data_IF_331654311119
#
_entry.id   IF_331654311119
#
_cell.length_a   1.000
_cell.length_b   1.000
_cell.length_c   1.000
_cell.angle_alpha   90.00
_cell.angle_beta   90.00
_cell.angle_gamma   90.00
#
_symmetry.space_group_name_H-M   'P 1'
#
loop_
_entity.id
_entity.type
_entity.pdbx_description
1 polymer ?
#
# COMPACT_ATOMS: atom_id res chain seq x y z
N UNK A 1 -5.68 40.10 -6.13
CA UNK A 1 -6.03 38.45 -5.81
C UNK A 1 -7.32 38.38 -4.93
N UNK A 2 -8.08 37.27 -5.51
CA UNK A 2 -9.56 37.37 -4.86
C UNK A 2 -9.67 36.73 -3.98
N UNK A 3 -10.26 36.98 -2.83
CA UNK A 3 -10.42 36.00 -1.70
C UNK A 3 -10.71 34.45 -2.19
N UNK A 4 -10.64 33.82 -1.10
CA UNK A 4 -10.85 32.33 -0.97
C UNK A 4 -12.54 32.46 -1.64
N UNK A 5 -12.81 31.55 -2.05
CA UNK A 5 -14.39 31.45 -2.34
C UNK A 5 -14.79 30.26 -1.51
N UNK A 6 -15.68 30.42 -0.78
CA UNK A 6 -16.42 29.47 0.10
C UNK A 6 -17.48 28.47 -0.57
N UNK A 7 -17.59 27.33 -0.60
CA UNK A 7 -18.98 26.73 -1.74
C UNK A 7 -19.40 26.32 -0.46
N UNK A 8 -20.12 26.61 -0.29
CA UNK A 8 -21.83 24.99 0.50
C UNK A 8 -22.60 25.22 -0.07
N UNK A 9 -23.40 23.67 0.08
CA UNK A 9 -24.62 23.09 -0.15
C UNK A 9 -24.80 22.48 1.32
N UNK A 10 -25.73 22.54 1.82
CA UNK A 10 -26.06 21.96 2.78
C UNK A 10 -27.06 20.79 2.27
N UNK A 11 -27.61 20.35 1.49
CA UNK A 11 -28.25 19.37 1.02
C UNK A 11 -27.22 18.13 0.65
N UNK A 12 -26.28 17.98 1.02
CA UNK A 12 -25.82 16.82 0.31
C UNK A 12 -24.22 17.29 1.13
N UNK A 13 -24.15 18.24 1.90
CA UNK A 13 -22.77 18.30 2.37
C UNK A 13 -22.04 18.86 2.05
N UNK A 14 -22.00 19.08 0.99
CA UNK A 14 -20.68 20.37 0.28
C UNK A 14 -20.30 21.40 1.05
N UNK A 15 -18.91 21.26 1.07
CA UNK A 15 -17.94 22.50 2.02
C UNK A 15 -16.73 22.22 1.00
N UNK A 16 -16.52 23.22 0.59
CA UNK A 16 -15.44 23.36 0.01
C UNK A 16 -14.37 25.02 -0.20
N UNK A 17 -13.56 24.74 -0.26
CA UNK A 17 -12.84 26.33 -0.32
C UNK A 17 -11.90 26.78 -1.60
N UNK A 18 -12.47 27.06 -2.05
CA UNK A 18 -11.77 27.65 -4.18
C UNK A 18 -10.91 28.78 -3.95
N UNK A 19 -9.90 28.66 -3.73
CA UNK A 19 -8.48 29.45 -3.91
C UNK A 19 -8.13 29.96 -5.64
N UNK A 20 -8.41 31.06 -6.22
CA UNK A 20 -8.28 31.18 -7.34
C UNK A 20 -6.59 32.26 -7.18
N UNK A 21 -5.82 31.78 -8.34
CA UNK A 21 -4.78 32.10 -8.95
C UNK A 21 -4.64 32.88 -10.17
N UNK A 22 -4.09 34.47 -10.05
CA UNK A 22 -4.17 34.96 -11.07
C UNK A 22 -5.47 34.73 -11.80
N UNK A 23 -6.40 34.89 -10.95
CA UNK A 23 -8.63 35.80 -11.48
C UNK A 23 -8.88 36.71 -10.05
N UNK A 24 -9.52 36.99 -10.83
CA UNK A 24 -10.67 38.34 -10.21
C UNK A 24 -12.09 38.01 -10.62
N UNK A 25 -12.84 38.82 -9.75
CA UNK A 25 -14.61 38.55 -9.86
C UNK A 25 -14.47 39.74 -10.88
N UNK A 26 -15.22 39.88 -12.02
CA UNK A 26 -15.78 40.51 -12.59
C UNK A 26 -16.69 41.50 -12.33
N UNK A 27 -15.99 42.86 -12.83
CA UNK A 27 -17.37 44.41 -12.40
C UNK A 27 -18.38 44.36 -12.37
N UNK A 28 -19.25 42.94 -13.01
CA UNK A 28 -20.31 42.51 -13.25
C UNK A 28 -20.65 41.71 -11.48
N UNK A 29 -19.42 41.04 -11.02
CA UNK A 29 -19.77 40.32 -10.18
C UNK A 29 -20.07 38.82 -10.90
N UNK A 30 -20.33 38.48 -12.05
CA UNK A 30 -21.23 37.23 -12.93
C UNK A 30 -19.86 36.08 -13.03
N UNK A 31 -18.61 36.70 -13.08
CA UNK A 31 -17.27 35.51 -13.22
C UNK A 31 -16.06 35.89 -13.01
N UNK A 32 -15.40 34.54 -12.69
CA UNK A 32 -13.75 34.68 -12.23
C UNK A 32 -12.88 35.06 -13.78
N UNK A 33 -12.42 36.27 -14.35
CA UNK A 33 -11.63 36.26 -15.36
C UNK A 33 -10.05 36.77 -14.91
N UNK A 34 -9.38 36.54 -15.99
CA UNK A 34 -7.59 36.91 -15.59
C UNK A 34 -7.61 38.03 -15.43
N UNK A 35 -6.27 38.55 -14.52
CA UNK A 35 -6.01 39.27 -13.77
C UNK A 35 -4.75 40.00 -15.16
N UNK A 36 -3.87 38.54 -15.45
CA UNK A 36 -2.89 39.12 -15.90
C UNK A 36 -2.50 38.24 -17.45
N UNK A 37 -2.77 38.45 -18.31
CA UNK A 37 -3.49 37.30 -19.79
C UNK A 37 -1.73 36.51 -19.71
N UNK A 38 -1.05 37.04 -19.33
CA UNK A 38 0.43 36.54 -19.67
C UNK A 38 0.54 35.47 -18.23
N UNK A 39 -0.08 35.48 -17.32
CA UNK A 39 0.29 34.41 -16.24
C UNK A 39 -0.84 33.24 -16.34
N UNK A 40 -0.13 31.88 -15.32
CA UNK A 40 -1.24 31.06 -15.37
C UNK A 40 -2.21 31.25 -14.80
N UNK A 41 -3.69 31.28 -15.29
CA UNK A 41 -4.68 30.74 -14.20
C UNK A 41 -4.91 29.79 -13.26
N UNK A 42 -5.01 29.77 -12.44
CA UNK A 42 -5.92 28.31 -11.30
C UNK A 42 -6.78 28.62 -10.12
N UNK A 43 -7.55 27.34 -10.29
CA UNK A 43 -8.47 27.01 -8.99
C UNK A 43 -7.82 26.40 -8.41
N UNK A 44 -7.39 26.56 -7.35
CA UNK A 44 -7.00 25.19 -6.41
C UNK A 44 -8.10 24.91 -5.14
N UNK A 45 -8.53 23.78 -4.83
CA UNK A 45 -10.18 23.10 -5.01
C UNK A 45 -9.24 22.44 -3.66
N UNK A 46 -9.50 23.25 -1.90
CA UNK A 46 -9.62 22.80 -0.96
C UNK A 46 -10.00 21.79 -0.03
N UNK A 47 -9.91 20.35 0.04
CA UNK A 47 -10.51 19.57 0.70
C UNK A 47 -10.01 19.21 2.27
N UNK A 48 -11.57 19.34 3.16
CA UNK A 48 -10.70 18.81 4.33
C UNK A 48 -10.08 17.55 4.48
N UNK A 49 -9.63 16.95 5.27
CA UNK A 49 -8.65 15.24 5.26
C UNK A 49 -9.53 14.63 5.03
N UNK A 50 -8.72 13.61 3.91
CA UNK A 50 -9.77 12.73 3.36
C UNK A 50 -9.00 11.44 3.96
N UNK A 51 -8.74 11.43 4.32
CA UNK A 51 -8.30 9.35 5.48
C UNK A 51 -8.03 10.13 7.24
N UNK A 52 -8.53 9.35 7.90
CA UNK A 52 -8.34 8.87 9.13
C UNK A 52 -7.61 7.52 9.45
N UNK A 53 -6.19 7.81 9.96
CA UNK A 53 -5.77 6.49 10.82
C UNK A 53 -6.24 6.13 12.16
N UNK A 54 -6.90 5.18 12.30
CA UNK A 54 -7.36 4.28 13.47
C UNK A 54 -6.32 3.11 14.24
N UNK A 55 -6.31 2.77 15.35
CA UNK A 55 -5.05 2.31 15.83
C UNK A 55 -5.83 0.99 15.66
N UNK A 56 -4.80 -0.34 15.26
CA UNK A 56 -5.47 -2.05 14.65
C UNK A 56 -5.00 -2.47 16.24
N UNK A 57 -5.56 -3.28 16.41
CA UNK A 57 -5.53 -4.75 17.28
C UNK A 57 -4.78 -5.78 16.50
N UNK A 58 -4.20 -6.78 17.82
CA UNK A 58 -3.91 -8.29 16.75
C UNK A 58 -4.89 -9.02 17.16
N UNK A 59 -5.85 -8.76 18.20
CA UNK A 59 -6.40 -9.79 18.99
C UNK A 59 -8.57 -9.47 18.74
N UNK A 60 -8.89 -9.95 17.70
CA UNK A 60 -10.34 -9.59 17.59
C UNK A 60 -11.30 -10.08 18.63
N UNK A 61 -11.21 -10.86 19.67
CA UNK A 61 -11.67 -11.11 20.97
C UNK A 61 -11.90 -9.90 22.20
N UNK A 62 -10.32 -9.77 22.15
CA UNK A 62 -10.12 -8.16 22.69
C UNK A 62 -10.35 -7.13 22.06
N UNK A 63 -11.42 -5.97 22.56
CA UNK A 63 -11.69 -4.86 21.60
C UNK A 63 -10.50 -3.88 22.27
N UNK A 64 -10.25 -3.04 21.50
CA UNK A 64 -9.20 -1.68 22.33
C UNK A 64 -10.19 -1.05 22.92
N UNK A 65 -9.81 -0.50 24.55
CA UNK A 65 -10.15 0.57 25.11
C UNK A 65 -10.85 1.87 24.12
N UNK A 66 -11.93 2.44 24.27
CA UNK A 66 -12.65 3.87 23.85
C UNK A 66 -11.31 4.68 24.69
N UNK A 67 -11.51 5.67 24.25
CA UNK A 67 -11.48 6.20 22.69
C UNK A 67 -10.26 5.61 21.88
N UNK A 68 -10.42 4.83 20.76
CA UNK A 68 -9.81 4.34 19.74
C UNK A 68 -8.45 5.76 19.44
N UNK A 69 -7.14 5.05 19.57
CA UNK A 69 -6.36 6.17 18.93
C UNK A 69 -6.65 6.69 17.58
N UNK A 70 -6.65 8.32 16.92
CA UNK A 70 -6.95 8.04 15.67
C UNK A 70 -5.85 9.26 15.50
N UNK A 71 -5.77 9.68 14.15
CA UNK A 71 -5.37 10.80 13.60
C UNK A 71 -5.24 11.22 12.02
N UNK A 72 -5.50 12.54 11.75
CA UNK A 72 -6.21 12.97 10.95
C UNK A 72 -5.19 13.04 9.82
N UNK A 73 -5.16 13.40 8.40
CA UNK A 73 -4.54 13.43 7.26
C UNK A 73 -4.74 15.21 7.54
N UNK A 74 -3.50 15.40 6.85
CA UNK A 74 -3.49 16.62 5.98
C UNK A 74 -4.26 17.17 5.18
N UNK A 75 -4.39 18.55 4.76
CA UNK A 75 -5.50 18.81 3.74
C UNK A 75 -5.32 18.37 2.29
N UNK A 76 -5.99 17.82 1.25
CA UNK A 76 -6.18 17.65 0.02
C UNK A 76 -6.32 18.66 -0.72
N UNK A 77 -5.89 18.63 -1.84
CA UNK A 77 -5.79 19.95 -3.03
C UNK A 77 -5.73 18.96 -4.55
N UNK A 78 -7.18 19.58 -5.53
CA UNK A 78 -7.31 19.49 -6.68
C UNK A 78 -6.60 20.60 -7.21
N UNK A 79 -5.81 20.75 -8.47
CA UNK A 79 -5.49 21.99 -8.99
C UNK A 79 -6.17 22.01 -9.96
N UNK A 80 -6.15 23.12 -11.01
CA UNK A 80 -7.06 22.56 -12.12
C UNK A 80 -6.41 24.23 -12.60
N UNK A 81 -5.92 24.29 -13.87
CA UNK A 81 -5.61 25.49 -15.09
C UNK A 81 -7.00 25.67 -15.62
N UNK A 82 -7.77 27.09 -15.37
CA UNK A 82 -9.10 27.81 -15.96
C UNK A 82 -8.93 28.52 -17.11
N UNK A 83 -9.82 28.06 -18.18
CA UNK A 83 -9.99 27.97 -19.55
C UNK A 83 -9.73 29.96 -19.64
N UNK A 84 -9.62 30.43 -20.90
CA UNK A 84 -9.03 31.76 -21.11
C UNK A 84 -10.42 32.42 -20.93
N UNK A 85 -11.65 31.97 -21.30
CA UNK A 85 -12.87 32.47 -21.05
C UNK A 85 -13.29 32.69 -19.98
N UNK A 86 -12.79 32.30 -18.70
CA UNK A 86 -12.98 32.51 -17.70
C UNK A 86 -13.86 31.93 -17.20
N UNK A 87 -14.32 31.44 -15.76
CA UNK A 87 -15.44 30.84 -15.02
C UNK A 87 -16.21 31.78 -14.55
N UNK A 88 -17.98 31.14 -14.61
CA UNK A 88 -18.96 31.90 -14.46
C UNK A 88 -19.00 31.64 -13.08
N UNK A 89 -18.82 32.70 -12.09
CA UNK A 89 -19.54 32.52 -10.43
C UNK A 89 -20.74 31.89 -10.18
N UNK A 90 -21.06 30.82 -10.47
CA UNK A 90 -22.33 29.92 -9.98
C UNK A 90 -21.76 28.65 -9.79
N UNK A 91 -22.84 28.09 -8.54
CA UNK A 91 -21.80 26.54 -7.94
C UNK A 91 -21.87 25.58 -8.80
N UNK A 92 -22.59 25.43 -10.23
CA UNK A 92 -22.37 24.80 -11.44
C UNK A 92 -21.43 24.82 -12.09
N UNK A 93 -20.80 26.17 -12.60
CA UNK A 93 -19.52 26.29 -12.79
C UNK A 93 -18.45 25.74 -12.41
N UNK A 94 -18.36 26.22 -10.96
CA UNK A 94 -17.24 26.45 -9.85
C UNK A 94 -17.35 24.61 -9.49
N UNK A 95 -18.07 23.85 -10.15
CA UNK A 95 -18.02 22.16 -10.12
C UNK A 95 -17.75 21.48 -11.09
N UNK A 96 -17.82 21.83 -12.36
CA UNK A 96 -17.64 21.41 -13.71
C UNK A 96 -16.29 21.19 -13.47
N UNK A 97 -15.45 20.30 -12.87
CA UNK A 97 -13.85 20.11 -13.48
C UNK A 97 -14.11 19.29 -14.43
N UNK A 98 -14.62 18.56 -15.23
CA UNK A 98 -14.24 17.76 -16.61
C UNK A 98 -13.87 18.69 -17.68
N UNK A 99 -14.44 20.01 -17.69
CA UNK A 99 -13.63 20.97 -18.56
C UNK A 99 -12.44 21.80 -18.14
N UNK A 100 -12.15 21.51 -16.81
CA UNK A 100 -10.49 22.12 -16.40
C UNK A 100 -9.59 20.96 -17.10
N UNK A 101 -8.55 21.58 -17.36
CA UNK A 101 -7.69 20.77 -17.64
C UNK A 101 -6.19 20.21 -15.94
N UNK A 102 -6.17 19.35 -15.61
CA UNK A 102 -5.80 19.42 -13.95
C UNK A 102 -4.14 19.73 -14.34
N UNK A 103 -3.66 20.17 -13.01
CA UNK A 103 -2.24 20.60 -12.30
C UNK A 103 -1.95 19.36 -12.02
N UNK A 104 -0.77 18.47 -12.21
CA UNK A 104 -0.54 17.48 -11.60
C UNK A 104 0.99 17.38 -11.50
N UNK A 105 1.93 16.60 -10.79
CA UNK A 105 3.36 16.34 -10.31
C UNK A 105 3.71 15.68 -11.61
N UNK A 106 5.15 16.17 -11.87
CA UNK A 106 5.91 16.14 -12.93
C UNK A 106 5.87 13.83 -13.24
N UNK A 107 5.96 12.99 -11.60
CA UNK A 107 5.57 11.99 -11.92
C UNK A 107 4.44 11.14 -12.09
N UNK A 108 3.41 11.86 -12.20
CA UNK A 108 2.07 11.12 -12.07
C UNK A 108 1.58 11.17 -13.68
N UNK A 109 2.32 10.36 -14.11
CA UNK A 109 2.30 10.07 -15.37
C UNK A 109 1.48 8.49 -15.85
N UNK A 110 1.01 8.33 -17.16
CA UNK A 110 0.12 7.29 -17.31
C UNK A 110 0.87 6.05 -16.94
N UNK A 111 0.21 4.71 -16.70
CA UNK A 111 0.27 3.38 -16.36
C UNK A 111 1.37 3.26 -18.46
N UNK A 112 2.09 2.74 -18.17
CA UNK A 112 3.18 2.23 -19.10
C UNK A 112 4.02 3.08 -19.73
N UNK A 113 4.09 4.33 -18.89
CA UNK A 113 5.34 5.47 -19.11
C UNK A 113 6.48 4.99 -19.04
N UNK A 114 7.45 5.05 -19.63
CA UNK A 114 8.72 4.46 -19.67
C UNK A 114 9.89 5.05 -18.87
N UNK A 115 10.69 4.73 -18.13
CA UNK A 115 11.48 5.44 -17.68
C UNK A 115 12.94 6.74 -18.52
N UNK A 116 12.91 7.73 -18.10
CA UNK A 116 13.62 8.77 -19.00
C UNK A 116 14.13 9.73 -17.96
N UNK A 117 15.14 10.11 -18.44
CA UNK A 117 16.16 11.05 -17.17
C UNK A 117 15.57 12.13 -17.70
N UNK A 118 14.37 12.42 -18.13
CA UNK A 118 13.92 14.37 -17.75
C UNK A 118 12.24 13.85 -16.72
N UNK A 119 11.95 12.82 -16.54
CA UNK A 119 11.42 12.59 -15.49
C UNK A 119 12.17 12.55 -13.98
N UNK A 120 11.33 13.67 -13.45
CA UNK A 120 12.40 13.77 -11.98
C UNK A 120 11.95 12.49 -10.92
N UNK A 121 12.86 12.62 -9.75
CA UNK A 121 12.32 11.33 -8.94
C UNK A 121 11.79 11.45 -7.74
N UNK A 122 10.67 10.83 -7.47
CA UNK A 122 9.47 11.34 -6.48
C UNK A 122 9.84 11.92 -5.59
N UNK A 123 8.92 12.90 -5.11
CA UNK A 123 8.97 14.23 -3.84
C UNK A 123 7.53 14.84 -4.07
N UNK A 124 7.21 15.61 -2.95
CA UNK A 124 6.19 15.94 -2.67
C UNK A 124 5.75 17.05 -3.63
N UNK A 125 4.29 16.83 -4.10
CA UNK A 125 3.81 17.52 -5.35
C UNK A 125 4.12 19.42 -4.84
N UNK A 126 4.11 20.29 -5.47
CA UNK A 126 4.58 21.75 -5.46
C UNK A 126 3.23 22.20 -4.76
N UNK A 127 2.88 23.39 -4.35
CA UNK A 127 1.56 24.22 -3.94
C UNK A 127 0.73 23.87 -5.04
N UNK A 128 1.38 24.42 -5.73
CA UNK A 128 0.14 24.57 -7.31
C UNK A 128 -0.06 23.65 -8.19
N UNK A 129 -0.04 21.85 -7.59
CA UNK A 129 -0.10 20.68 -8.11
C UNK A 129 -1.15 20.13 -7.27
N UNK A 130 -1.61 19.42 -8.03
CA UNK A 130 -2.73 18.52 -7.50
C UNK A 130 -2.37 17.04 -6.45
N UNK A 131 -2.79 16.98 -5.08
CA UNK A 131 -2.18 16.04 -4.66
C UNK A 131 -3.15 16.16 -2.91
N UNK A 132 -3.32 14.77 -3.19
CA UNK A 132 -4.48 14.05 -2.10
C UNK A 132 -3.57 12.99 -1.22
N UNK A 133 -3.88 13.63 0.13
CA UNK A 133 -3.40 12.82 1.14
C UNK A 133 -4.64 11.25 1.73
N UNK A 134 -4.21 10.48 0.98
CA UNK A 134 -4.72 9.01 1.30
C UNK A 134 -4.25 7.96 0.49
N UNK A 135 -4.02 7.02 1.21
CA UNK A 135 -4.58 6.79 2.57
C UNK A 135 -3.66 7.85 4.17
N UNK A 136 -3.83 7.86 4.96
CA UNK A 136 -3.45 8.24 5.92
C UNK A 136 -1.47 8.53 5.85
N UNK A 137 -1.25 9.69 5.36
CA UNK A 137 0.59 10.08 5.20
C UNK A 137 1.19 9.74 4.16
N UNK A 138 -0.05 8.58 3.19
CA UNK A 138 0.32 8.62 1.43
C UNK A 138 -0.43 9.93 0.62
N UNK A 139 0.83 10.54 0.09
CA UNK A 139 -0.01 11.55 -0.95
C UNK A 139 0.24 10.93 -2.57
N UNK A 140 -1.15 11.23 -2.99
CA UNK A 140 -1.52 10.13 -4.34
C UNK A 140 -1.76 11.47 -5.50
N UNK A 141 -2.16 11.16 -6.78
CA UNK A 141 -2.26 12.20 -7.26
C UNK A 141 -2.81 10.99 -8.80
N UNK A 142 -3.66 11.76 -9.02
CA UNK A 142 -4.45 10.63 -10.50
C UNK A 142 -3.48 11.81 -11.97
N UNK A 143 -3.48 10.66 -12.81
CA UNK A 143 -2.28 10.45 -14.25
C UNK A 143 -3.46 11.58 -14.77
N UNK A 144 -2.69 12.20 -16.46
CA UNK A 144 -3.29 13.03 -17.00
C UNK A 144 -4.53 12.48 -18.08
N UNK A 145 -4.72 11.25 -17.66
CA UNK A 145 -5.74 9.96 -18.89
C UNK A 145 -6.72 10.39 -17.35
N UNK A 146 -7.11 10.99 -16.38
CA UNK A 146 -8.26 10.66 -15.55
C UNK A 146 -8.69 12.11 -15.40
N UNK A 147 -9.82 12.21 -15.08
CA UNK A 147 -11.08 13.23 -14.94
C UNK A 147 -12.12 13.72 -13.48
N UNK A 148 -11.96 14.42 -13.34
CA UNK A 148 -13.19 14.30 -11.74
C UNK A 148 -14.17 15.04 -11.96
N UNK A 149 -15.35 13.83 -11.88
CA UNK A 149 -16.80 14.18 -11.86
C UNK A 149 -17.49 14.55 -10.83
N UNK A 150 -18.53 15.48 -10.72
CA UNK A 150 -18.72 16.57 -9.37
C UNK A 150 -20.15 16.26 -10.07
N UNK A 151 -20.95 15.97 -9.08
CA UNK A 151 -22.86 16.11 -8.74
C UNK A 151 -23.10 17.52 -9.37
N UNK A 152 -23.09 18.34 -9.83
CA UNK A 152 -23.62 19.78 -10.36
C UNK A 152 -24.89 20.31 -9.73
N UNK A 153 -25.12 19.64 -8.83
CA UNK A 153 -26.28 19.34 -8.18
C UNK A 153 -27.94 19.16 -8.93
N UNK A 154 -27.89 18.11 -9.41
CA UNK A 154 -29.19 17.85 -10.60
C UNK A 154 -30.42 16.59 -9.37
N UNK A 155 -29.88 16.06 -8.83
CA UNK A 155 -30.28 15.02 -8.46
C UNK A 155 -30.57 15.10 -6.62
N UNK A 156 -31.61 16.11 -6.50
CA UNK A 156 -32.59 15.43 -4.86
C UNK A 156 -33.15 13.81 -5.48
N UNK A 157 -32.22 12.70 -4.91
CA UNK A 157 -32.88 11.78 -4.74
C UNK A 157 -33.92 11.92 -3.29
N UNK A 158 -34.79 10.70 -3.13
CA UNK A 158 -35.39 10.88 -1.57
C UNK A 158 -34.57 10.44 -0.92
N UNK A 159 -33.38 9.64 -1.23
CA UNK A 159 -32.28 9.41 -0.26
C UNK A 159 -31.39 10.43 -0.13
N UNK A 160 -31.07 11.69 0.14
CA UNK A 160 -30.63 12.81 0.04
C UNK A 160 -28.66 11.98 0.00
N UNK A 161 -28.26 11.98 -1.41
CA UNK A 161 -26.84 11.31 -1.27
C UNK A 161 -25.64 12.91 -1.04
N UNK A 162 -24.89 12.45 -0.67
CA UNK A 162 -23.26 13.02 -0.29
C UNK A 162 -22.68 13.30 -1.47
N UNK A 163 -22.52 14.88 -1.77
CA UNK A 163 -21.76 15.02 -2.40
C UNK A 163 -20.14 14.46 -2.66
N UNK A 164 -19.62 14.24 -4.11
CA UNK A 164 -18.54 14.13 -4.54
C UNK A 164 -17.74 14.30 -5.41
N UNK A 165 -16.81 14.40 -5.78
CA UNK A 165 -15.94 14.27 -6.83
C UNK A 165 -14.96 12.96 -6.87
N UNK A 166 -15.82 12.40 -8.20
CA UNK A 166 -15.00 11.02 -8.53
C UNK A 166 -13.98 10.80 -9.04
N UNK A 167 -13.00 9.98 -9.74
CA UNK A 167 -12.24 10.06 -10.21
C UNK A 167 -12.79 9.05 -11.37
N UNK A 168 -12.60 9.47 -12.76
CA UNK A 168 -12.52 8.61 -13.32
C UNK A 168 -11.73 8.35 -14.84
N UNK A 169 -12.02 7.10 -15.61
CA UNK A 169 -10.87 7.21 -16.61
C UNK A 169 -11.44 7.90 -17.76
N UNK A 170 -10.55 9.18 -18.41
CA UNK A 170 -11.24 9.60 -19.56
C UNK A 170 -10.03 9.35 -20.93
N UNK A 171 -10.37 7.97 -21.29
CA UNK A 171 -9.78 7.43 -22.83
C UNK A 171 -10.77 6.76 -23.53
N UNK A 172 -10.36 6.63 -24.81
CA UNK A 172 -11.57 6.22 -25.71
C UNK A 172 -11.50 4.77 -25.08
N UNK A 173 -13.09 4.08 -25.40
CA UNK A 173 -12.70 2.25 -24.89
C UNK A 173 -13.92 1.97 -25.75
N UNK A 174 -14.34 0.68 -26.50
CA UNK A 174 -14.96 0.34 -27.14
C UNK A 174 -16.22 0.41 -27.09
N UNK A 175 -17.65 0.67 -27.67
CA UNK A 175 -18.45 0.81 -27.00
C UNK A 175 -19.32 -0.50 -26.92
N UNK A 176 -19.84 -0.32 -25.96
CA UNK A 176 -20.50 -1.47 -25.18
C UNK A 176 -19.73 -1.64 -23.82
N UNK A 177 -18.81 -1.38 -23.83
CA UNK A 177 -17.70 -2.17 -22.63
C UNK A 177 -17.61 -1.16 -21.54
N UNK A 178 -17.10 -1.27 -20.13
CA UNK A 178 -17.17 -0.71 -19.21
C UNK A 178 -15.86 0.20 -19.57
N UNK A 179 -15.48 1.70 -19.27
CA UNK A 179 -14.19 2.49 -18.75
C UNK A 179 -13.47 1.35 -18.09
N UNK A 180 -12.59 1.17 -18.32
CA UNK A 180 -11.15 0.76 -17.60
C UNK A 180 -10.81 1.34 -16.34
N UNK A 181 -10.80 1.37 -14.81
CA UNK A 181 -10.67 2.03 -13.90
C UNK A 181 -9.37 3.16 -13.78
N UNK A 182 -9.13 4.07 -13.33
CA UNK A 182 -8.51 5.32 -13.09
C UNK A 182 -7.22 4.86 -12.24
N UNK A 183 -5.85 5.25 -12.67
CA UNK A 183 -4.73 5.11 -12.19
C UNK A 183 -4.07 6.26 -11.40
N UNK A 184 -3.77 6.04 -10.05
CA UNK A 184 -2.71 6.72 -9.25
C UNK A 184 -1.98 6.57 -9.05
N UNK A 185 -0.70 7.38 -8.56
CA UNK A 185 0.59 7.32 -8.39
C UNK A 185 0.61 7.84 -6.74
N UNK A 186 1.48 7.22 -5.93
CA UNK A 186 2.01 7.59 -5.06
C UNK A 186 3.40 8.84 -5.00
N UNK A 187 2.83 9.96 -4.65
CA UNK A 187 4.03 11.07 -4.90
C UNK A 187 5.10 11.62 -4.09
N UNK A 188 4.63 10.81 -2.45
CA UNK A 188 5.34 11.15 -1.76
C UNK A 188 4.84 9.89 -0.41
N UNK A 189 5.20 10.06 1.19
CA UNK A 189 5.15 9.64 2.12
C UNK A 189 5.73 10.57 3.05
N UNK A 190 4.60 11.18 3.98
CA UNK A 190 4.87 11.81 5.35
C UNK A 190 5.71 11.12 5.94
N UNK A 191 6.63 11.47 6.57
CA UNK A 191 7.72 11.03 7.21
C UNK A 191 7.64 11.67 8.92
N UNK A 192 7.87 10.70 9.89
CA UNK A 192 7.82 10.81 10.89
C UNK A 192 7.21 9.60 12.30
N UNK A 193 7.45 10.07 13.69
CA UNK A 193 6.98 9.02 14.19
C UNK A 193 5.24 8.37 14.01
N UNK A 194 5.45 6.95 14.44
CA UNK A 194 4.23 6.15 14.48
C UNK A 194 3.56 6.72 15.48
N UNK A 195 1.83 6.82 15.59
CA UNK A 195 1.61 7.43 17.24
C UNK A 195 1.49 6.20 18.02
N UNK A 196 0.67 5.65 16.85
CA UNK A 196 0.07 4.12 17.04
C UNK A 196 0.41 2.84 16.12
N UNK A 197 -0.14 1.57 16.10
CA UNK A 197 -0.12 0.76 15.18
C UNK A 197 -1.19 1.24 14.51
N UNK A 198 -0.68 1.35 12.64
CA UNK A 198 -1.51 1.56 11.64
C UNK A 198 -1.59 1.09 10.89
N UNK A 199 -2.49 0.53 9.97
CA UNK A 199 -2.80 -0.91 8.55
C UNK A 199 -1.31 -0.34 8.08
N UNK A 200 -0.82 0.53 7.51
CA UNK A 200 0.22 0.78 6.78
C UNK A 200 1.33 1.32 7.79
N UNK A 201 2.65 0.86 7.89
CA UNK A 201 3.72 1.41 8.28
C UNK A 201 4.58 2.42 7.27
N UNK A 202 5.49 2.85 7.84
CA UNK A 202 6.16 4.56 6.86
C UNK A 202 6.79 2.91 5.70
N UNK A 203 7.77 1.96 6.12
CA UNK A 203 8.41 1.31 5.20
C UNK A 203 7.22 1.00 4.03
N UNK A 204 5.82 0.16 4.42
CA UNK A 204 5.03 0.36 3.04
C UNK A 204 4.89 1.42 2.30
N UNK A 205 4.60 2.03 2.73
CA UNK A 205 4.31 3.71 2.36
C UNK A 205 5.40 4.43 0.95
N UNK A 206 6.23 3.92 1.69
CA UNK A 206 7.54 4.56 1.00
C UNK A 206 7.80 3.21 -0.02
N UNK A 207 8.00 2.38 0.18
CA UNK A 207 7.88 1.27 -0.75
C UNK A 207 6.60 1.27 -2.17
N UNK A 208 5.72 1.55 -1.72
CA UNK A 208 4.12 2.06 -2.71
C UNK A 208 5.08 3.51 -4.04
N UNK A 209 5.89 4.59 -2.67
CA UNK A 209 6.22 5.53 -3.79
C UNK A 209 7.13 4.96 -4.48
N UNK A 210 7.98 4.32 -4.24
CA UNK A 210 9.36 3.33 -5.12
C UNK A 210 8.85 2.73 -6.00
N UNK A 211 8.15 1.85 -5.85
CA UNK A 211 7.46 0.88 -7.00
C UNK A 211 5.86 1.93 -7.57
N UNK A 212 5.76 2.37 -7.59
CA UNK A 212 4.60 3.40 -8.57
C UNK A 212 5.18 4.54 -8.79
N UNK A 213 6.16 5.05 -8.58
CA UNK A 213 6.35 6.41 -8.99
C UNK A 213 7.79 6.98 -9.38
N UNK A 214 8.48 5.81 -8.85
CA UNK A 214 10.44 5.38 -9.12
C UNK A 214 11.09 5.35 -10.43
N UNK A 215 10.80 5.99 -11.54
CA UNK A 215 11.28 5.94 -12.53
C UNK A 215 12.96 5.60 -12.54
N UNK A 216 13.48 5.66 -11.88
CA UNK A 216 15.27 5.47 -11.83
C UNK A 216 16.16 4.69 -11.01
N UNK A 217 14.89 3.38 -10.81
CA UNK A 217 14.89 1.93 -10.02
C UNK A 217 16.01 1.50 -10.83
N UNK A 218 17.30 1.14 -10.15
CA UNK A 218 17.93 0.63 -11.70
C UNK A 218 17.49 -1.24 -11.22
N UNK A 219 17.32 -1.85 -12.08
CA UNK A 219 17.65 -3.20 -12.17
C UNK A 219 18.59 -3.90 -13.45
N UNK A 220 18.24 -5.47 -13.25
CA UNK A 220 19.20 -6.42 -14.19
C UNK A 220 18.60 -5.84 -15.42
N UNK A 221 18.85 -5.91 -16.32
CA UNK A 221 18.73 -5.82 -18.10
C UNK A 221 17.66 -7.39 -18.42
N UNK A 222 16.71 -7.42 -18.36
CA UNK A 222 16.05 -8.65 -18.18
C UNK A 222 16.56 -9.20 -20.00
N UNK A 223 16.94 -8.45 -20.88
CA UNK A 223 16.96 -8.59 -22.20
C UNK A 223 18.38 -9.05 -22.90
N UNK A 224 19.39 -8.89 -21.58
CA UNK A 224 21.06 -9.08 -21.95
C UNK A 224 21.54 -8.54 -20.94
N UNK A 225 22.64 -8.59 -20.80
CA UNK A 225 23.96 -8.05 -20.05
C UNK A 225 23.95 -6.56 -19.56
N UNK A 226 23.83 -5.99 -18.72
CA UNK A 226 23.79 -4.62 -18.28
C UNK A 226 23.07 -4.56 -16.98
N UNK A 227 22.63 -2.92 -16.90
CA UNK A 227 21.22 -2.41 -16.32
C UNK A 227 20.18 -1.83 -17.09
N UNK A 228 19.37 -1.87 -16.59
CA UNK A 228 18.04 -0.82 -17.46
C UNK A 228 17.46 0.34 -15.96
N UNK A 229 16.47 0.51 -16.46
CA UNK A 229 15.59 1.31 -14.91
C UNK A 229 14.27 0.27 -15.20
N UNK A 230 13.82 0.44 -14.36
CA UNK A 230 12.42 -0.22 -13.70
C UNK A 230 11.08 0.55 -14.58
N UNK A 231 10.33 -0.09 -14.43
CA UNK A 231 9.19 0.42 -15.49
C UNK A 231 7.70 0.49 -14.02
N UNK A 232 7.81 1.84 -13.44
CA UNK A 232 6.40 1.75 -11.83
C UNK A 232 5.17 1.55 -12.52
N UNK A 233 4.41 0.52 -12.14
CA UNK A 233 3.20 0.20 -12.55
C UNK A 233 2.19 1.53 -11.34
N UNK A 234 1.27 2.00 -12.16
CA UNK A 234 0.83 3.20 -11.14
C UNK A 234 -0.29 2.16 -10.19
N UNK A 235 -1.03 2.65 -8.99
CA UNK A 235 -1.84 1.76 -7.84
C UNK A 235 -3.27 2.04 -9.03
N UNK A 236 -3.84 0.90 -9.10
CA UNK A 236 -5.15 0.78 -9.93
C UNK A 236 -6.49 1.22 -8.85
N UNK A 237 -7.18 2.14 -9.52
CA UNK A 237 -8.02 2.77 -8.70
C UNK A 237 -9.37 2.07 -8.94
N UNK A 238 -10.31 1.21 -8.64
CA UNK A 238 -11.34 0.92 -8.88
C UNK A 238 -12.86 2.13 -8.29
N UNK A 239 -12.17 3.15 -7.26
CA UNK A 239 -12.83 4.12 -6.91
C UNK A 239 -12.14 4.83 -6.07
N UNK A 240 -12.05 5.58 -6.65
CA UNK A 240 -11.56 6.99 -5.85
C UNK A 240 -12.41 8.20 -5.80
N UNK A 241 -13.26 8.45 -4.41
CA UNK A 241 -14.16 9.89 -4.84
C UNK A 241 -14.00 10.42 -3.50
N UNK A 242 -13.34 11.91 -3.77
CA UNK A 242 -13.32 12.72 -2.70
C UNK A 242 -14.73 13.32 -1.93
N UNK A 243 -14.95 13.81 -0.78
CA UNK A 243 -16.06 14.48 -0.07
C UNK A 243 -15.42 15.12 1.09
N UNK A 244 -16.49 16.08 1.17
CA UNK A 244 -15.96 16.63 2.55
C UNK A 244 -15.93 16.30 3.88
N UNK A 245 -16.55 14.59 4.18
CA UNK A 245 -16.21 13.63 5.07
C UNK A 245 -15.51 12.75 5.02
N UNK A 246 -14.50 12.77 3.90
CA UNK A 246 -13.53 12.07 3.91
C UNK A 246 -13.69 10.98 2.43
N UNK A 247 -12.30 10.00 2.06
CA UNK A 247 -12.53 9.74 0.92
C UNK A 247 -12.92 8.35 0.64
N UNK A 248 -13.87 8.13 -0.17
CA UNK A 248 -14.45 6.67 -0.38
C UNK A 248 -12.69 5.97 -1.53
N UNK A 249 -12.55 4.98 -1.22
CA UNK A 249 -11.68 4.23 -2.34
C UNK A 249 -11.59 3.01 -2.11
N UNK A 250 -10.84 2.36 -3.03
CA UNK A 250 -10.75 0.92 -3.38
C UNK A 250 -9.37 0.44 -4.36
N UNK A 251 -8.65 0.95 -3.65
CA UNK A 251 -6.79 0.85 -4.39
C UNK A 251 -6.13 -0.05 -4.37
N UNK A 252 -5.93 -0.67 -5.83
CA UNK A 252 -4.59 -1.75 -5.65
C UNK A 252 -3.35 -1.66 -6.78
N UNK A 253 -2.35 -1.82 -5.81
CA UNK A 253 -0.97 -1.44 -6.15
C UNK A 253 -0.39 -3.18 -6.69
N UNK A 254 0.01 -3.78 -7.71
CA UNK A 254 0.63 -4.62 -7.78
C UNK A 254 2.44 -4.30 -8.59
N UNK A 255 3.01 -5.31 -8.03
CA UNK A 255 4.60 -4.83 -9.05
C UNK A 255 4.96 -6.10 -9.16
N UNK A 256 5.85 -6.06 -10.09
CA UNK A 256 6.53 -7.40 -10.18
C UNK A 256 8.15 -7.02 -10.21
N UNK A 257 8.79 -6.69 -9.59
CA UNK A 257 9.89 -5.96 -8.91
C UNK A 257 11.38 -7.16 -8.69
N UNK A 258 12.03 -7.16 -9.55
CA UNK A 258 13.11 -8.57 -9.82
C UNK A 258 13.28 -8.53 -8.53
N UNK A 259 13.34 -10.04 -8.42
CA UNK A 259 14.16 -10.55 -7.08
C UNK A 259 15.54 -11.36 -7.45
N UNK A 260 16.87 -10.24 -7.28
CA UNK A 260 18.31 -10.36 -7.60
C UNK A 260 18.74 -11.04 -6.83
N UNK A 261 19.22 -12.04 -6.68
CA UNK A 261 20.72 -12.59 -6.34
C UNK A 261 21.33 -11.64 -5.05
N UNK A 262 22.11 -12.35 -4.42
CA UNK A 262 22.47 -11.17 -3.64
C UNK A 262 24.07 -11.30 -4.56
N UNK A 263 24.85 -12.12 -5.22
CA UNK A 263 25.89 -12.57 -5.65
C UNK A 263 25.35 -11.36 -6.99
N UNK A 264 24.84 -10.85 -7.28
CA UNK A 264 24.11 -10.40 -8.74
C UNK A 264 23.76 -9.10 -8.20
N UNK A 265 23.77 -8.97 -6.72
CA UNK A 265 22.83 -7.12 -6.49
C UNK A 265 24.73 -6.16 -6.95
N UNK A 266 23.96 -5.25 -7.04
CA UNK A 266 24.98 -4.30 -7.52
C UNK A 266 24.72 -2.95 -7.04
N UNK A 267 25.75 -2.00 -6.64
CA UNK A 267 25.70 -0.86 -6.15
C UNK A 267 24.79 0.13 -6.53
N UNK A 268 23.57 0.74 -6.12
CA UNK A 268 22.49 1.18 -6.46
C UNK A 268 20.79 0.45 -6.16
N UNK A 269 21.69 -0.68 -6.55
CA UNK A 269 20.05 -1.65 -6.61
C UNK A 269 19.38 -1.39 -4.83
N UNK A 270 18.20 -1.48 -5.23
CA UNK A 270 17.27 -1.67 -4.05
C UNK A 270 16.18 -3.11 -3.80
N UNK A 271 17.09 -3.81 -2.96
CA UNK A 271 15.60 -5.22 -2.58
C UNK A 271 14.69 -4.25 -1.65
N UNK A 272 13.45 -4.50 -3.03
CA UNK A 272 11.99 -4.10 -2.21
C UNK A 272 11.41 -5.06 -2.36
N UNK A 273 10.25 -5.75 -1.07
CA UNK A 273 10.18 -7.20 -1.02
C UNK A 273 8.43 -6.94 -1.14
N UNK A 274 7.95 -5.79 -1.18
CA UNK A 274 6.42 -5.17 -0.89
C UNK A 274 6.03 -5.83 -2.86
N UNK A 275 4.93 -6.56 -3.17
CA UNK A 275 4.58 -7.30 -4.51
C UNK A 275 2.89 -6.98 -4.68
N UNK A 276 2.23 -6.57 -3.63
CA UNK A 276 0.93 -6.02 -3.91
C UNK A 276 0.59 -5.28 -2.21
N UNK A 277 -0.39 -4.21 -2.87
CA UNK A 277 -1.21 -3.44 -1.42
C UNK A 277 -2.45 -3.14 -2.20
N UNK A 278 -3.72 -3.75 -1.50
CA UNK A 278 -4.74 -3.16 -1.63
C UNK A 278 -5.43 -2.11 -0.24
N UNK A 279 -6.36 -1.69 -0.47
CA UNK A 279 -6.86 -0.71 0.14
C UNK A 279 -8.27 -0.72 0.42
N UNK A 280 -9.13 -0.21 0.97
CA UNK A 280 -10.30 0.27 0.67
C UNK A 280 -10.85 0.84 2.17
N UNK A 281 -11.77 2.16 2.21
CA UNK A 281 -12.02 2.60 2.60
C UNK A 281 -13.28 3.86 2.46
N UNK A 282 -14.40 3.96 3.27
CA UNK A 282 -15.21 4.51 3.07
C UNK A 282 -15.47 5.77 3.58
N UNK A 283 -15.72 7.69 3.29
CA UNK A 283 -15.63 8.29 4.43
C UNK A 283 -13.69 8.63 5.12
N UNK A 284 -13.17 8.47 4.30
CA UNK A 284 -11.55 8.64 4.68
C UNK A 284 -11.44 7.25 5.92
N UNK A 285 -12.02 6.46 6.34
CA UNK A 285 -11.83 5.49 7.56
C UNK A 285 -11.87 4.07 6.46
N UNK A 286 -10.63 3.06 6.99
CA UNK A 286 -10.03 2.57 6.65
C UNK A 286 -11.23 0.76 6.69
N UNK A 287 -11.31 0.06 6.37
CA UNK A 287 -12.35 -0.94 5.99
C UNK A 287 -11.17 -2.41 6.03
N UNK A 288 -10.62 -2.10 4.59
CA UNK A 288 -9.96 -3.30 4.14
C UNK A 288 -8.34 -2.56 4.09
N UNK A 289 -7.35 -3.41 5.10
CA UNK A 289 -5.52 -2.97 4.05
C UNK A 289 -5.19 -4.23 3.85
N UNK A 290 -4.24 -4.54 3.03
CA UNK A 290 -3.79 -5.83 2.69
C UNK A 290 -2.07 -5.47 1.75
N UNK A 291 -1.20 -5.92 2.62
CA UNK A 291 0.16 -5.99 2.20
C UNK A 291 1.01 -7.42 1.77
N UNK A 292 1.27 -7.97 1.05
CA UNK A 292 1.79 -8.96 0.29
C UNK A 292 3.49 -8.95 0.08
N UNK A 293 4.70 -8.77 1.43
CA UNK A 293 5.68 -9.27 1.29
C UNK A 293 6.45 -10.01 0.75
N UNK A 294 7.43 -10.65 0.01
CA UNK A 294 8.06 -11.34 -0.46
C UNK A 294 9.48 -11.71 0.40
N UNK A 295 9.75 -13.25 0.69
CA UNK A 295 10.95 -13.72 1.31
C UNK A 295 11.08 -14.89 1.31
N UNK A 296 12.06 -15.27 2.33
CA UNK A 296 12.14 -16.82 2.19
C UNK A 296 12.52 -17.31 3.57
N UNK A 297 12.05 -18.48 3.74
CA UNK A 297 12.66 -19.40 5.09
C UNK A 297 13.73 -19.12 5.31
N UNK A 298 14.38 -19.97 6.27
CA UNK A 298 15.73 -20.07 6.64
C UNK A 298 16.29 -21.09 6.03
N UNK A 299 15.38 -22.07 5.31
CA UNK A 299 15.38 -22.97 4.99
C UNK A 299 16.04 -23.17 3.07
N UNK A 300 15.61 -22.14 2.90
CA UNK A 300 15.81 -21.27 1.51
C UNK A 300 14.72 -21.23 0.99
N UNK A 301 13.22 -21.83 1.23
CA UNK A 301 12.35 -21.65 0.62
C UNK A 301 11.16 -20.31 0.35
N UNK A 302 10.86 -20.31 -0.81
CA UNK A 302 10.10 -18.96 -0.98
C UNK A 302 8.70 -18.50 -0.44
N UNK A 303 8.70 -17.86 0.40
CA UNK A 303 7.61 -17.35 0.69
C UNK A 303 7.51 -15.96 0.76
N UNK A 304 5.55 -15.62 1.45
CA UNK A 304 5.37 -14.33 1.50
C UNK A 304 4.70 -14.18 2.55
N UNK A 305 4.62 -13.02 3.21
CA UNK A 305 3.85 -12.84 5.12
C UNK A 305 3.35 -11.66 4.06
N UNK A 306 1.91 -12.09 4.62
CA UNK A 306 0.35 -11.07 3.98
C UNK A 306 0.42 -10.83 5.45
N UNK A 307 0.26 -9.41 5.17
CA UNK A 307 -0.71 -8.83 6.54
C UNK A 307 -2.12 -7.96 6.45
N UNK A 308 -3.16 -8.68 7.22
CA UNK A 308 -4.70 -8.12 6.72
C UNK A 308 -5.19 -7.59 7.57
N UNK A 309 -5.29 -6.15 7.41
CA UNK A 309 -6.36 -5.29 8.76
C UNK A 309 -7.36 -5.45 7.36
N UNK A 310 -8.33 -5.51 8.91
CA UNK A 310 -10.08 -5.42 8.35
C UNK A 310 -10.97 -4.76 9.91
N UNK A 311 -11.86 -4.26 9.78
CA UNK A 311 -12.58 -3.80 10.17
C UNK A 311 -13.58 -4.84 10.73
N UNK A 312 -13.66 -5.45 11.85
CA UNK A 312 -14.26 -6.65 12.42
C UNK A 312 -15.22 -5.45 13.21
N UNK A 313 -16.37 -5.95 13.25
CA UNK A 313 -18.18 -5.90 14.30
C UNK A 313 -17.51 -6.58 15.69
N UNK A 314 -17.13 -5.94 16.49
CA UNK A 314 -16.98 -6.53 18.12
C UNK A 314 -17.98 -6.66 18.80
N UNK A 315 -19.05 -5.53 18.31
CA UNK A 315 -20.33 -5.90 19.25
C UNK A 315 -21.34 -5.56 18.34
N UNK A 316 -22.39 -5.94 18.53
CA UNK A 316 -23.93 -5.57 18.14
C UNK A 316 -24.88 -5.33 18.60
N UNK A 317 -25.47 -3.85 19.59
CA UNK A 317 -26.49 -4.03 20.45
C UNK A 317 -27.60 -3.79 20.02
N UNK A 318 -28.95 -4.58 20.45
CA UNK A 318 -30.08 -3.56 19.76
C UNK A 318 -30.73 -2.34 20.75
N UNK A 319 -30.40 -1.32 20.23
CA UNK A 319 -30.88 0.05 20.21
C UNK A 319 -32.28 0.11 20.67
N UNK A 320 -33.24 -0.10 19.21
CA UNK A 320 -34.60 -0.24 19.92
C UNK A 320 -35.27 -1.29 19.29
N UNK A 321 -36.31 -1.92 19.53
CA UNK A 321 -37.21 -3.32 18.61
C UNK A 321 -38.53 -2.12 18.10
N UNK A 322 -38.53 -2.88 16.82
CA UNK A 322 -39.50 -1.96 15.89
C UNK A 322 -40.45 -3.13 15.59
N UNK A 323 -41.92 -2.43 15.51
CA UNK A 323 -42.72 -3.62 14.67
C UNK A 323 -42.00 -4.33 13.64
N UNK A 324 -41.31 -4.39 12.68
CA UNK A 324 -40.53 -4.93 11.90
C UNK A 324 -39.17 -5.28 11.75
N UNK A 325 -38.86 -5.30 12.99
CA UNK A 325 -37.26 -5.57 13.59
C UNK A 325 -36.30 -4.95 14.47
N UNK A 326 -35.35 -4.88 14.47
CA UNK A 326 -34.58 -4.23 15.41
C UNK A 326 -33.41 -3.21 15.14
N UNK A 327 -33.36 -2.09 15.72
CA UNK A 327 -32.21 -1.19 15.11
C UNK A 327 -31.07 -1.50 16.16
N UNK A 328 -30.14 -1.58 15.30
CA UNK A 328 -28.31 -2.28 15.92
C UNK A 328 -27.83 -0.65 16.11
N UNK A 329 -26.65 -0.91 17.17
CA UNK A 329 -25.49 -0.26 16.80
C UNK A 329 -24.14 -1.29 17.53
N UNK A 330 -23.38 -1.01 16.59
CA UNK A 330 -22.01 -1.58 16.74
C UNK A 330 -20.81 -1.18 16.21
N UNK A 331 -19.78 -1.29 17.26
CA UNK A 331 -18.12 -0.59 17.41
C UNK A 331 -17.46 -1.88 16.39
N UNK A 332 -17.21 -1.16 15.13
CA UNK A 332 -15.61 -1.83 14.35
C UNK A 332 -14.66 -1.28 14.54
N UNK A 333 -13.75 -2.35 14.77
CA UNK A 333 -12.13 -2.32 15.03
C UNK A 333 -11.34 -3.02 13.88
N UNK A 334 -10.69 -1.91 14.00
CA UNK A 334 -9.33 -2.31 12.50
C UNK A 334 -8.65 -3.57 13.35
N UNK A 335 -8.39 -5.09 12.96
CA UNK A 335 -8.13 -6.23 13.34
C UNK A 335 -6.75 -6.44 12.31
N UNK A 336 -5.74 -6.31 12.59
CA UNK A 336 -4.31 -6.85 12.20
C UNK A 336 -4.72 -8.46 12.40
N UNK A 337 -4.50 -9.24 11.12
CA UNK A 337 -3.82 -10.45 10.93
C UNK A 337 -2.72 -10.55 10.02
N UNK A 338 -1.67 -11.47 10.62
CA UNK A 338 -0.74 -12.01 9.70
C UNK A 338 -0.20 -13.29 9.13
N UNK A 339 -0.29 -13.36 8.42
CA UNK A 339 0.35 -15.23 7.46
C UNK A 339 1.30 -15.25 6.88
N UNK A 340 1.69 -16.60 7.02
CA UNK A 340 3.04 -16.99 6.01
C UNK A 340 2.21 -17.87 5.52
N UNK A 341 2.53 -17.50 4.10
CA UNK A 341 2.60 -18.77 2.66
C UNK A 341 3.42 -18.88 2.03
N UNK A 342 3.78 -20.59 2.03
CA UNK A 342 5.02 -21.07 1.49
C UNK A 342 4.91 -21.01 -0.45
N UNK A 343 5.33 -20.39 -1.12
CA UNK A 343 5.20 -20.15 -2.43
C UNK A 343 6.08 -21.08 -3.32
N UNK A 344 7.39 -21.44 -2.55
CA UNK A 344 8.37 -22.76 -3.35
C UNK A 344 8.06 -24.03 -1.60
N UNK A 345 7.29 -24.72 -2.04
CA UNK A 345 7.55 -26.08 -0.41
C UNK A 345 8.47 -26.89 -1.19
N UNK A 346 8.90 -26.89 -1.88
CA UNK A 346 9.87 -28.01 -2.33
C UNK A 346 11.79 -26.94 -2.68
N UNK A 347 12.81 -27.37 -1.89
CA UNK A 347 14.32 -26.99 -1.82
C UNK A 347 15.02 -28.17 -2.26
N UNK A 348 15.69 -28.05 -3.50
CA UNK A 348 16.73 -29.13 -3.49
C UNK A 348 17.59 -28.68 -3.33
N UNK A 349 19.05 -29.10 -2.64
CA UNK A 349 20.40 -28.56 -2.31
C UNK A 349 21.22 -29.08 -3.05
N UNK A 350 21.13 -30.20 -3.80
CA UNK A 350 21.77 -31.04 -4.55
C UNK A 350 22.80 -30.49 -5.57
N UNK A 351 22.06 -28.97 -6.10
CA UNK A 351 22.63 -27.96 -7.04
C UNK A 351 23.74 -27.33 -6.44
N UNK A 352 23.87 -27.05 -5.16
CA UNK A 352 24.12 -25.79 -4.06
C UNK A 352 25.43 -26.09 -3.61
N UNK A 353 26.00 -27.14 -4.12
CA UNK A 353 27.33 -27.72 -2.83
C UNK A 353 28.35 -26.58 -3.65
N UNK A 354 28.85 -25.57 -4.52
CA UNK A 354 29.39 -24.54 -4.42
C UNK A 354 29.03 -23.43 -3.62
N UNK A 355 27.62 -23.19 -2.93
CA UNK A 355 27.65 -22.59 -1.64
C UNK A 355 27.75 -22.35 -0.55
N UNK A 356 28.24 -23.98 0.25
CA UNK A 356 28.41 -24.47 1.14
C UNK A 356 29.67 -24.34 1.27
N UNK A 357 30.51 -24.30 2.23
CA UNK A 357 31.72 -24.04 2.83
C UNK A 357 32.51 -25.84 3.03
N UNK A 358 31.81 -26.60 2.98
CA UNK A 358 32.38 -27.79 2.72
C UNK A 358 31.64 -28.51 1.83
N UNK A 359 31.45 -28.09 0.18
CA UNK A 359 30.68 -29.04 -0.60
C UNK A 359 29.66 -29.60 -0.67
N UNK A 360 28.57 -29.23 0.45
CA UNK A 360 27.31 -29.52 0.74
C UNK A 360 27.49 -30.39 1.76
N UNK A 361 28.49 -31.03 2.09
CA UNK A 361 28.35 -32.18 3.07
C UNK A 361 28.04 -31.79 4.44
N UNK A 362 28.25 -30.43 4.77
CA UNK A 362 27.17 -29.73 5.87
C UNK A 362 26.17 -29.79 6.27
N UNK A 363 25.49 -30.15 4.88
CA UNK A 363 23.51 -30.28 5.35
C UNK A 363 23.42 -31.63 4.95
N UNK A 364 22.70 -32.68 5.90
CA UNK A 364 22.83 -33.94 5.58
C UNK A 364 21.54 -34.40 5.02
N UNK A 365 20.49 -33.15 4.42
CA UNK A 365 19.87 -33.19 3.22
C UNK A 365 20.06 -33.06 2.26
N UNK A 366 19.56 -33.82 0.72
CA UNK A 366 19.03 -33.26 -0.74
C UNK A 366 18.30 -32.51 -0.87
N UNK A 367 17.00 -32.79 -0.39
CA UNK A 367 15.99 -32.24 -0.37
C UNK A 367 14.95 -31.81 0.73
N UNK A 368 14.41 -30.52 0.73
CA UNK A 368 13.45 -30.49 1.75
C UNK A 368 12.01 -29.91 1.49
N UNK A 369 10.58 -30.67 1.55
CA UNK A 369 9.20 -30.45 1.10
C UNK A 369 8.62 -30.19 2.62
N UNK A 370 8.56 -28.80 2.69
CA UNK A 370 7.23 -28.47 3.77
C UNK A 370 6.09 -28.92 2.95
N UNK A 371 5.49 -29.64 4.20
CA UNK A 371 4.19 -30.13 4.07
C UNK A 371 3.14 -28.75 4.85
N UNK A 372 3.66 -28.16 5.58
CA UNK A 372 2.76 -26.82 6.19
C UNK A 372 3.64 -25.83 5.05
N UNK A 373 2.22 -25.33 4.54
CA UNK A 373 2.15 -24.30 3.46
C UNK A 373 1.68 -23.02 3.85
N UNK A 374 0.90 -22.58 5.12
CA UNK A 374 0.50 -21.42 5.46
C UNK A 374 0.42 -21.70 6.89
N UNK A 375 0.64 -20.84 7.65
CA UNK A 375 0.14 -20.75 9.12
C UNK A 375 -0.06 -19.27 9.19
N UNK A 376 -0.76 -18.79 10.70
CA UNK A 376 -1.22 -17.48 11.16
C UNK A 376 0.08 -17.71 12.36
N UNK A 377 0.91 -16.07 11.94
CA UNK A 377 1.62 -16.29 12.81
C UNK A 377 1.64 -14.55 13.70
N UNK A 378 2.41 -14.43 14.66
CA UNK A 378 2.70 -13.14 15.14
C UNK A 378 3.04 -12.18 14.10
N UNK A 379 2.66 -10.92 14.76
CA UNK A 379 2.84 -9.81 14.13
C UNK A 379 4.73 -9.31 13.79
N UNK A 380 5.67 -9.69 12.64
CA UNK A 380 6.45 -9.34 12.75
C UNK A 380 7.45 -8.29 13.09
N UNK A 381 8.48 -7.77 13.32
CA UNK A 381 9.06 -6.52 13.64
C UNK A 381 9.31 -6.21 12.37
N UNK A 382 8.76 -4.68 12.61
CA UNK A 382 9.00 -3.96 11.01
C UNK A 382 9.96 -2.79 11.39
N UNK A 383 10.37 -2.51 9.77
CA UNK A 383 11.84 -1.14 9.63
C UNK A 383 11.21 -0.03 10.66
N UNK A 384 12.01 0.83 11.08
CA UNK A 384 11.85 2.01 11.93
C UNK A 384 11.91 3.14 10.91
N UNK A 385 11.92 4.42 10.88
CA UNK A 385 12.16 5.35 9.75
C UNK A 385 13.81 5.25 10.07
N UNK A 386 14.31 5.29 8.49
CA UNK A 386 15.73 5.20 8.45
C UNK A 386 16.20 4.17 8.28
N UNK A 387 15.72 3.45 8.68
CA UNK A 387 16.15 2.00 8.47
C UNK A 387 15.72 1.77 6.86
N UNK A 388 16.49 0.53 5.86
CA UNK A 388 16.05 0.18 4.35
C UNK A 388 15.28 -0.97 4.34
N UNK A 389 15.42 -2.21 5.28
CA UNK A 389 14.07 -3.25 5.10
C UNK A 389 14.05 -3.87 7.14
N UNK A 390 12.64 -4.55 6.56
CA UNK A 390 11.95 -4.84 7.75
C UNK A 390 12.90 -6.23 7.87
N UNK A 391 13.42 -6.47 9.50
CA UNK A 391 14.41 -7.04 10.44
C UNK A 391 13.97 -8.82 10.18
N UNK A 392 14.94 -10.18 10.02
CA UNK A 392 14.40 -11.20 9.95
C UNK A 392 13.84 -11.35 11.17
N UNK A 393 13.00 -12.63 11.45
CA UNK A 393 12.38 -12.78 12.56
C UNK A 393 11.78 -14.51 12.30
N UNK A 394 11.90 -14.93 13.69
CA UNK A 394 11.41 -16.38 13.95
C UNK A 394 9.98 -16.29 14.07
N UNK A 395 9.25 -17.00 13.38
CA UNK A 395 8.28 -17.78 13.24
C UNK A 395 7.50 -18.35 14.59
N UNK A 396 6.63 -17.43 14.98
CA UNK A 396 5.77 -17.74 16.15
C UNK A 396 4.41 -17.47 15.91
N UNK A 397 3.22 -18.87 16.54
CA UNK A 397 2.10 -18.63 16.63
C UNK A 397 1.58 -17.22 17.38
N UNK A 398 0.31 -16.50 16.64
CA UNK A 398 -0.23 -15.43 17.35
C UNK A 398 0.15 -15.17 19.14
N UNK A 399 0.10 -15.67 19.78
CA UNK A 399 0.00 -15.85 21.45
C UNK A 399 1.76 -15.86 21.77
N UNK A 400 2.67 -16.03 20.73
CA UNK A 400 4.32 -15.66 20.44
C UNK A 400 4.55 -17.16 20.86
N UNK A 401 3.81 -18.22 20.83
CA UNK A 401 4.37 -19.30 21.29
C UNK A 401 5.12 -20.40 20.27
N UNK A 402 5.73 -21.58 20.27
CA UNK A 402 6.43 -22.08 18.81
C UNK A 402 5.32 -22.44 18.11
N UNK A 403 5.32 -22.11 16.65
CA UNK A 403 5.09 -22.65 15.56
C UNK A 403 6.30 -23.88 15.14
N UNK A 404 5.24 -24.89 14.81
CA UNK A 404 6.27 -25.62 13.54
C UNK A 404 5.59 -25.79 12.88
N UNK A 405 6.17 -26.26 11.56
CA UNK A 405 6.53 -26.88 9.96
C UNK A 405 6.55 -28.01 10.21
N UNK A 406 5.64 -28.96 9.29
CA UNK A 406 6.17 -30.25 9.19
C UNK A 406 6.66 -29.75 7.63
N UNK A 407 7.49 -31.20 7.30
CA UNK A 407 8.56 -31.30 6.66
C UNK A 407 8.67 -32.43 6.17
N UNK A 408 9.42 -33.26 4.55
CA UNK A 408 9.92 -34.41 4.34
C UNK A 408 11.07 -34.01 3.83
N UNK A 409 12.27 -34.38 4.30
CA UNK A 409 13.39 -34.37 4.17
C UNK A 409 13.97 -35.58 3.32
N UNK A 410 14.82 -35.50 2.04
CA UNK A 410 15.29 -36.99 1.12
C UNK A 410 16.84 -36.46 2.10
N UNK A 411 17.30 -37.53 2.25
CA UNK A 411 18.71 -37.66 3.25
C UNK A 411 19.85 -38.06 1.60
N UNK A 412 21.50 -37.89 1.80
CA UNK A 412 22.04 -38.19 0.86
C UNK A 412 22.08 -39.91 0.58
N UNK A 413 21.70 -40.69 0.90
CA UNK A 413 21.10 -41.99 0.31
C UNK A 413 19.54 -41.82 -0.03
N UNK A 414 18.95 -41.19 -0.32
CA UNK A 414 17.76 -40.87 -0.95
C UNK A 414 16.56 -41.17 0.27
N UNK A 415 16.48 -41.76 1.47
CA UNK A 415 16.19 -42.05 2.39
C UNK A 415 15.26 -41.02 2.78
N UNK A 416 14.01 -41.20 2.57
CA UNK A 416 12.66 -40.11 2.96
C UNK A 416 12.77 -39.86 4.44
N UNK A 417 12.38 -39.11 5.05
CA UNK A 417 12.04 -38.93 6.59
C UNK A 417 11.14 -37.71 7.01
N UNK A 418 9.98 -37.86 7.47
CA UNK A 418 8.94 -36.63 8.00
C UNK A 418 9.68 -36.18 9.39
N UNK A 419 9.31 -34.86 9.29
CA UNK A 419 9.98 -34.17 10.92
C UNK A 419 9.05 -32.97 11.29
N UNK A 420 9.24 -32.27 11.92
CA UNK A 420 8.83 -31.15 12.50
C UNK A 420 9.91 -29.73 12.68
N UNK A 421 9.87 -28.53 12.09
CA UNK A 421 10.75 -27.45 12.38
C UNK A 421 10.49 -26.26 12.49
N UNK A 422 11.08 -25.54 13.73
CA UNK A 422 10.46 -24.14 14.04
C UNK A 422 11.34 -23.35 12.15
N UNK A 423 10.58 -22.14 12.36
CA UNK A 423 11.37 -21.89 10.69
C UNK A 423 11.32 -20.07 11.10
N UNK A 424 12.55 -19.23 10.68
CA UNK A 424 13.03 -18.17 10.33
C UNK A 424 12.79 -17.76 9.06
N UNK A 425 11.37 -16.08 8.95
CA UNK A 425 11.78 -15.48 7.98
C UNK A 425 12.09 -14.21 7.43
N UNK A 426 13.02 -14.23 6.48
CA UNK A 426 14.09 -13.17 5.91
C UNK A 426 13.52 -12.80 4.60
N UNK A 427 12.74 -11.60 5.33
CA UNK A 427 12.46 -10.57 3.93
C UNK A 427 13.42 -10.34 3.07
N UNK A 428 13.04 -10.19 1.84
CA UNK A 428 13.71 -9.97 0.56
C UNK A 428 14.85 -8.75 0.99
N UNK A 429 13.70 -7.66 1.89
CA UNK A 429 14.99 -6.26 1.53
C UNK A 429 15.93 -6.93 2.31
N UNK A 430 16.30 -7.95 3.29
CA UNK A 430 16.95 -8.12 4.49
C UNK A 430 18.09 -9.16 3.86
N UNK A 431 18.25 -9.46 2.49
CA UNK A 431 18.90 -10.89 1.81
C UNK A 431 20.18 -10.65 1.93
N UNK A 432 20.25 -9.32 1.78
CA UNK A 432 22.32 -9.46 1.55
C UNK A 432 22.99 -8.95 2.73
N UNK A 433 22.03 -8.82 4.16
CA UNK A 433 22.35 -8.76 5.57
C UNK A 433 23.02 -9.75 5.89
N UNK A 434 23.71 -10.65 5.33
CA UNK A 434 24.19 -11.80 6.00
C UNK A 434 24.35 -12.11 8.43
N UNK A 435 24.90 -11.09 7.74
CA UNK A 435 25.61 -10.82 9.86
C UNK A 435 24.10 -10.89 10.58
N UNK A 436 23.29 -9.68 9.95
CA UNK A 436 21.86 -9.47 10.80
C UNK A 436 21.33 -11.12 10.66
N UNK A 437 20.95 -11.85 9.27
CA UNK A 437 20.38 -12.56 9.42
C UNK A 437 21.12 -13.88 10.27
N UNK A 438 22.44 -13.96 10.30
CA UNK A 438 23.16 -14.88 11.14
C UNK A 438 22.70 -14.74 12.56
N UNK A 439 22.96 -13.41 13.11
CA UNK A 439 22.73 -12.81 14.20
C UNK A 439 21.18 -13.21 15.22
N UNK A 440 19.79 -13.32 14.23
CA UNK A 440 18.55 -13.73 14.37
C UNK A 440 18.73 -14.82 14.88
N UNK A 441 19.17 -15.88 13.53
CA UNK A 441 19.21 -17.36 13.64
C UNK A 441 19.90 -17.89 14.85
N UNK A 442 20.76 -17.51 15.48
CA UNK A 442 21.81 -17.67 16.15
C UNK A 442 21.34 -17.71 17.72
N UNK A 443 20.19 -16.50 17.57
CA UNK A 443 19.15 -16.45 18.89
C UNK A 443 18.36 -16.20 18.91
N UNK A 444 17.68 -17.39 18.90
CA UNK A 444 16.03 -17.98 18.73
C UNK A 444 15.45 -17.30 19.97
N UNK A 445 14.54 -16.60 20.17
CA UNK A 445 13.23 -16.28 21.45
C UNK A 445 12.87 -17.73 22.14
N UNK A 446 12.81 -17.33 23.44
CA UNK A 446 12.59 -18.36 24.65
C UNK A 446 11.88 -19.22 24.37
N UNK A 447 10.87 -19.19 23.90
CA UNK A 447 9.70 -20.49 23.38
C UNK A 447 10.06 -21.63 22.78
N UNK A 448 11.16 -21.09 21.62
CA UNK A 448 12.48 -21.98 20.50
C UNK A 448 13.72 -21.90 21.15
N UNK A 449 14.27 -21.29 22.29
CA UNK A 449 15.25 -21.80 22.52
C UNK A 449 16.51 -22.75 22.13
N UNK A 450 15.75 -23.76 21.21
CA UNK A 450 16.24 -25.23 20.99
C UNK A 450 16.00 -25.05 19.24
N UNK A 451 15.76 -24.11 18.89
CA UNK A 451 15.53 -24.26 17.22
C UNK A 451 16.25 -24.81 16.73
N UNK A 452 17.35 -24.79 17.02
CA UNK A 452 18.39 -25.45 16.04
C UNK A 452 18.74 -27.07 15.99
N UNK A 453 17.65 -27.10 16.81
CA UNK A 453 17.69 -29.30 17.78
C UNK A 453 16.36 -29.34 16.67
N UNK A 454 16.83 -30.27 15.64
CA UNK A 454 15.52 -31.03 15.30
C UNK A 454 14.90 -32.27 15.75
N UNK A 455 13.72 -33.00 16.22
CA UNK A 455 13.56 -33.94 16.73
C UNK A 455 12.97 -35.10 15.34
N UNK A 456 13.67 -35.87 15.19
CA UNK A 456 13.68 -37.07 13.95
C UNK A 456 12.78 -38.13 14.58
N UNK A 457 12.16 -38.35 16.35
CA UNK A 457 11.05 -39.18 16.48
C UNK A 457 11.88 -40.76 16.14
N UNK A 458 13.37 -40.78 16.37
CA UNK A 458 13.97 -41.78 16.19
C UNK A 458 14.04 -42.65 15.00
N UNK A 459 14.08 -41.84 14.20
CA UNK A 459 14.08 -41.71 12.56
C UNK A 459 15.94 -41.28 12.30
N UNK A 460 16.60 -42.21 11.74
CA UNK A 460 17.65 -42.12 11.70
C UNK A 460 18.28 -41.46 9.71
N UNK A 461 18.63 -40.18 9.64
CA UNK A 461 19.63 -39.23 8.87
C UNK A 461 20.95 -39.94 8.54
N UNK A 462 20.63 -40.41 7.16
CA UNK A 462 22.50 -40.49 6.47
C UNK A 462 23.14 -39.14 6.11
N UNK A 463 24.70 -39.02 6.77
CA UNK A 463 25.17 -37.98 6.50
C UNK A 463 26.15 -38.41 5.34
N UNK A 464 26.70 -37.28 4.95
CA UNK A 464 28.17 -37.09 3.85
C UNK A 464 29.22 -37.24 4.48
N UNK A 465 30.05 -38.19 4.72
CA UNK A 465 31.51 -38.28 4.75
C UNK A 465 32.45 -37.20 4.66
#
# INVERSE_FOLDING_TARGET
MADRITLVRAADLLSLELEPVNLAVSPEATRLIRVDDADEALIIVHFPPQAIAEHTTLDPTVPPDPPIRTALAGPSRLVFRVPEAGVELTAQALLDWRTWEPVLAPTALPRGTRPAPEIPPPAPAAEQQTAIEFPWRLVISADAESRWDTDLGSTVSSYGQLWSAQLNRDVEHPPGTAPPPSDVRALSAFTGPEPFPTPLGPGDRADVVQLSSNFHLPIPNPDGPGRTEFVPAPVLTRRLELTTLGANADLEGRWEYPLVPVGDQFPGFQAIDLQQWQHTAGLGRDTFVRTVRVGFLCTGNKAVVIETTQRIPSHINVVAELPEGALFTGRGYLVKTVNVVVLQPRMDYAGLHDVFAHDGRELPLRSLTLTTTSARIQQLPKRHPGQRFDPPAWLMTPEGGRLMFQAVGTDVAGKTDEFSLPLMFVPYGAIAQHSTIRQVFDNPPAPISDAHRIDLRGQSITIAS
#
